data_IF_173550331661
#
_entry.id   IF_173550331661
#
_cell.length_a   1.000
_cell.length_b   1.000
_cell.length_c   1.000
_cell.angle_alpha   90.00
_cell.angle_beta   90.00
_cell.angle_gamma   90.00
#
_symmetry.space_group_name_H-M   'P 1'
#
loop_
_entity.id
_entity.type
_entity.pdbx_description
1 polymer ?
#
# COMPACT_ATOMS: atom_id res chain seq x y z
N UNK A 1 -42.96 37.33 35.77
CA UNK A 1 -41.92 37.11 35.36
C UNK A 1 -41.20 35.61 34.94
N UNK A 2 -42.12 34.94 34.24
CA UNK A 2 -42.39 33.90 33.68
C UNK A 2 -43.14 33.47 31.90
N UNK A 3 -43.40 34.61 31.51
CA UNK A 3 -43.85 34.91 29.60
C UNK A 3 -43.06 35.28 28.89
N UNK A 4 -41.83 35.93 29.34
CA UNK A 4 -41.20 36.69 28.57
C UNK A 4 -39.90 35.77 27.18
N UNK A 5 -39.62 34.34 28.43
CA UNK A 5 -38.37 33.55 27.82
C UNK A 5 -38.99 32.79 26.82
N UNK A 6 -40.40 32.51 26.61
CA UNK A 6 -40.71 31.54 25.54
C UNK A 6 -41.09 32.21 24.25
N UNK A 7 -41.33 33.61 24.19
CA UNK A 7 -41.36 34.07 22.78
C UNK A 7 -40.14 34.49 22.18
N UNK A 8 -39.14 34.29 22.76
CA UNK A 8 -37.39 34.22 22.24
C UNK A 8 -36.87 33.37 21.25
N UNK A 9 -37.71 32.29 21.59
CA UNK A 9 -37.32 31.16 21.13
C UNK A 9 -37.91 30.41 19.95
N UNK A 10 -38.79 31.00 19.22
CA UNK A 10 -39.45 30.49 18.21
C UNK A 10 -38.85 31.76 17.08
N UNK A 11 -38.02 32.22 16.84
CA UNK A 11 -38.02 33.41 15.98
C UNK A 11 -36.45 33.26 14.82
N UNK A 12 -35.82 31.58 15.32
CA UNK A 12 -34.12 31.46 14.49
C UNK A 12 -34.51 30.19 13.67
N UNK A 13 -35.48 30.48 13.23
CA UNK A 13 -35.33 28.65 12.32
C UNK A 13 -36.09 29.49 11.02
N UNK A 14 -35.46 29.94 10.47
CA UNK A 14 -35.08 30.13 8.69
C UNK A 14 -33.90 30.78 8.71
N UNK A 15 -33.03 30.26 7.35
CA UNK A 15 -32.37 30.82 6.71
C UNK A 15 -30.63 29.89 7.00
N UNK A 16 -30.67 28.83 6.05
CA UNK A 16 -29.25 28.27 5.59
C UNK A 16 -29.20 26.63 5.18
N UNK A 17 -29.89 27.59 3.32
CA UNK A 17 -30.04 26.38 2.37
C UNK A 17 -28.69 27.27 1.48
N UNK A 18 -27.62 26.94 1.72
CA UNK A 18 -26.33 26.65 0.62
C UNK A 18 -24.64 26.05 0.88
N UNK A 19 -24.85 25.64 -0.02
CA UNK A 19 -23.27 25.36 -0.57
C UNK A 19 -23.08 23.56 0.42
N UNK A 20 -23.09 22.57 -0.29
CA UNK A 20 -22.61 21.77 -0.52
C UNK A 20 -21.14 21.84 -1.34
N UNK A 21 -20.36 22.42 -1.38
CA UNK A 21 -18.95 22.82 -2.30
C UNK A 21 -18.44 20.77 -2.43
N UNK A 22 -19.38 20.07 -3.22
CA UNK A 22 -18.53 18.68 -3.98
C UNK A 22 -17.58 19.18 -4.31
N UNK A 23 -16.36 18.51 -3.46
CA UNK A 23 -15.05 18.42 -3.69
C UNK A 23 -15.09 17.38 -4.66
N UNK A 24 -14.70 17.61 -5.98
CA UNK A 24 -14.61 16.53 -7.34
C UNK A 24 -13.64 15.11 -6.51
N UNK A 25 -13.91 14.10 -6.16
CA UNK A 25 -13.23 12.99 -6.23
C UNK A 25 -12.68 12.43 -7.56
N UNK A 26 -11.81 12.61 -7.65
CA UNK A 26 -10.81 12.51 -8.87
C UNK A 26 -11.10 10.21 -9.13
N UNK A 27 -12.10 9.97 -9.40
CA UNK A 27 -12.71 8.67 -9.51
C UNK A 27 -11.71 8.30 -10.64
N UNK A 28 -11.14 7.44 -9.98
CA UNK A 28 -9.83 6.39 -11.19
C UNK A 28 -11.11 5.25 -11.33
N UNK A 29 -11.08 5.14 -12.90
CA UNK A 29 -12.25 3.73 -13.26
C UNK A 29 -11.52 2.59 -13.17
N UNK A 30 -11.45 1.76 -12.67
CA UNK A 30 -10.61 0.31 -12.67
C UNK A 30 -11.18 -0.55 -11.75
N UNK A 31 -12.81 -0.17 -11.45
CA UNK A 31 -13.86 -1.60 -11.25
C UNK A 31 -13.47 -2.43 -11.32
N UNK A 32 -13.32 -3.84 -11.13
CA UNK A 32 -13.27 -5.00 -11.17
C UNK A 32 -13.34 -5.82 -10.20
N UNK A 33 -15.04 -5.81 -9.99
CA UNK A 33 -15.76 -6.97 -9.64
C UNK A 33 -14.83 -8.24 -9.66
N UNK A 34 -14.78 -8.55 -8.56
CA UNK A 34 -15.14 -10.08 -8.14
C UNK A 34 -15.01 -10.51 -6.58
N UNK A 35 -15.89 -10.82 -5.33
CA UNK A 35 -15.84 -11.79 -4.39
C UNK A 35 -14.45 -12.26 -4.14
N UNK A 36 -14.03 -11.94 -2.86
CA UNK A 36 -13.06 -12.33 -2.74
C UNK A 36 -12.75 -10.62 -1.19
N UNK A 37 -13.26 -10.77 -0.04
CA UNK A 37 -13.65 -9.95 0.66
C UNK A 37 -12.23 -9.14 1.40
N UNK A 38 -10.74 -9.41 1.12
CA UNK A 38 -9.77 -9.23 1.96
C UNK A 38 -8.52 -8.89 1.62
N UNK A 39 -8.52 -9.21 -0.47
CA UNK A 39 -7.39 -9.44 -0.84
C UNK A 39 -6.82 -7.52 -1.35
N UNK A 40 -6.10 -7.16 -1.08
CA UNK A 40 -5.97 -5.84 -1.61
C UNK A 40 -4.22 -5.46 -1.52
N UNK A 41 -3.76 -4.76 -2.67
CA UNK A 41 -2.53 -4.29 -2.72
C UNK A 41 -2.61 -2.35 -1.76
N UNK A 42 -1.93 -2.18 -1.56
CA UNK A 42 -1.74 -1.28 -0.81
C UNK A 42 -0.44 -0.34 -1.32
N UNK A 43 -0.53 0.92 -1.61
CA UNK A 43 0.33 1.74 -1.86
C UNK A 43 0.86 2.31 -0.93
N UNK A 44 2.50 2.24 -0.21
CA UNK A 44 2.77 2.92 0.41
C UNK A 44 4.16 3.16 0.48
N UNK A 45 4.31 4.47 1.19
CA UNK A 45 5.49 5.44 1.10
C UNK A 45 6.53 4.38 1.88
N UNK A 46 7.86 4.63 1.79
CA UNK A 46 9.02 4.67 2.33
C UNK A 46 9.03 4.53 4.04
N UNK A 47 7.99 5.66 4.73
CA UNK A 47 8.30 5.69 5.57
C UNK A 47 7.31 4.73 6.82
N UNK A 48 6.10 4.53 5.83
CA UNK A 48 5.30 3.84 6.38
C UNK A 48 5.98 1.84 6.22
N UNK A 49 6.64 1.87 5.17
CA UNK A 49 8.00 0.47 5.44
C UNK A 49 8.49 0.52 6.32
N UNK A 50 8.76 1.78 6.57
CA UNK A 50 10.01 1.86 7.64
C UNK A 50 9.39 1.58 9.11
N UNK A 51 7.74 1.83 9.67
CA UNK A 51 7.14 1.74 10.13
C UNK A 51 6.64 -0.08 10.24
N UNK A 52 6.25 -0.24 9.34
CA UNK A 52 6.16 -1.92 8.88
C UNK A 52 7.39 -2.64 9.16
N UNK A 53 8.11 -2.48 9.17
CA UNK A 53 9.70 -3.15 9.67
C UNK A 53 9.56 -3.21 10.79
N UNK A 54 9.24 -1.87 11.78
CA UNK A 54 9.42 -2.13 13.40
C UNK A 54 8.22 -2.60 13.67
N UNK A 55 6.69 -2.90 13.48
CA UNK A 55 5.96 -3.36 13.77
C UNK A 55 5.22 -4.73 13.87
N UNK A 56 5.27 -5.17 12.50
CA UNK A 56 5.06 -5.87 12.03
C UNK A 56 5.86 -7.53 12.08
N UNK A 57 5.88 -8.41 12.81
CA UNK A 57 6.49 -9.52 12.63
C UNK A 57 6.50 -10.24 11.74
N UNK A 58 5.81 -10.79 10.91
CA UNK A 58 5.04 -11.95 9.59
C UNK A 58 5.65 -10.76 8.11
N UNK A 59 6.04 -9.45 8.60
CA UNK A 59 6.85 -9.10 7.23
C UNK A 59 7.87 -9.59 6.13
N UNK A 60 7.67 -10.20 5.19
CA UNK A 60 8.72 -10.16 4.47
C UNK A 60 8.71 -9.11 3.20
N UNK A 61 10.04 -8.60 3.08
CA UNK A 61 10.63 -7.91 1.80
C UNK A 61 10.84 -8.26 0.60
N UNK A 62 10.53 -8.01 -0.37
CA UNK A 62 10.60 -8.92 -1.90
C UNK A 62 11.17 -7.59 -2.57
N UNK A 63 12.60 -7.62 -3.09
CA UNK A 63 12.71 -7.25 -4.39
C UNK A 63 12.69 -7.80 -5.62
N UNK A 64 11.79 -7.32 -6.11
CA UNK A 64 11.45 -7.91 -7.59
C UNK A 64 12.06 -7.47 -9.24
N UNK A 65 13.30 -6.44 -8.81
CA UNK A 65 13.83 -5.71 -9.39
C UNK A 65 14.56 -6.53 -10.99
N UNK A 66 15.00 -7.62 -10.01
CA UNK A 66 16.44 -8.44 -10.86
C UNK A 66 17.72 -7.38 -11.07
N UNK A 67 17.72 -6.23 -10.43
CA UNK A 67 18.84 -5.49 -10.24
C UNK A 67 19.44 -5.58 -8.53
N UNK A 68 19.44 -6.54 -7.81
CA UNK A 68 20.12 -6.84 -6.67
C UNK A 68 21.74 -6.52 -6.04
N UNK A 69 22.46 -6.72 -7.08
CA UNK A 69 23.73 -6.39 -6.94
C UNK A 69 24.00 -4.29 -6.72
N UNK A 70 23.16 -4.18 -7.86
CA UNK A 70 23.24 -2.61 -7.60
C UNK A 70 22.72 -1.63 -5.82
N UNK A 71 21.92 -2.82 -5.46
CA UNK A 71 21.75 -2.07 -3.85
C UNK A 71 20.11 -2.75 -3.79
N UNK A 72 20.28 -3.43 -2.66
CA UNK A 72 18.79 -3.92 -1.98
C UNK A 72 18.53 -3.06 -0.30
N UNK A 73 17.21 -3.44 -0.21
CA UNK A 73 16.84 -2.85 0.95
C UNK A 73 17.32 -4.16 2.19
N UNK A 74 17.77 -3.82 2.97
CA UNK A 74 18.35 -4.96 4.36
C UNK A 74 17.54 -5.69 4.67
N UNK A 75 18.12 -6.99 4.39
CA UNK A 75 16.80 -8.33 5.29
C UNK A 75 15.60 -8.64 4.02
N UNK A 76 15.81 -7.65 2.98
CA UNK A 76 14.99 -7.93 1.64
C UNK A 76 15.34 -9.59 0.98
N UNK A 77 14.49 -10.27 0.51
CA UNK A 77 14.38 -11.74 -0.32
C UNK A 77 14.85 -11.17 -1.82
N UNK A 78 15.93 -11.76 -2.77
CA UNK A 78 15.90 -11.27 -4.25
C UNK A 78 15.12 -12.22 -4.51
N UNK A 79 14.02 -11.51 -5.07
CA UNK A 79 12.76 -12.53 -6.01
C UNK A 79 12.69 -11.61 -7.61
N UNK A 80 13.61 -12.15 -8.24
CA UNK A 80 13.27 -11.27 -9.65
C UNK A 80 11.77 -11.52 -10.14
N UNK A 81 11.45 -10.35 -10.83
CA UNK A 81 9.82 -10.47 -11.47
C UNK A 81 9.92 -11.73 -12.31
N UNK A 82 10.56 -11.89 -13.43
CA UNK A 82 10.77 -13.16 -14.06
C UNK A 82 10.85 -14.40 -13.69
N UNK A 83 10.63 -14.37 -12.32
CA UNK A 83 11.07 -15.80 -11.21
C UNK A 83 9.87 -15.88 -10.34
N UNK A 84 9.03 -14.90 -10.29
CA UNK A 84 8.41 -14.47 -9.45
C UNK A 84 7.24 -15.63 -9.45
N UNK A 85 6.87 -16.52 -10.25
CA UNK A 85 5.63 -16.91 -10.83
C UNK A 85 6.19 -18.65 -10.07
N UNK A 86 7.15 -18.43 -10.66
CA UNK A 86 7.97 -20.27 -10.26
C UNK A 86 8.27 -20.19 -8.69
N UNK A 87 8.79 -19.31 -8.04
CA UNK A 87 8.66 -19.10 -6.63
C UNK A 87 7.87 -19.47 -5.92
N UNK A 88 6.67 -18.50 -6.23
CA UNK A 88 5.33 -18.96 -5.97
C UNK A 88 4.65 -20.12 -5.62
N UNK A 89 4.72 -20.69 -7.20
CA UNK A 89 4.38 -22.14 -7.25
C UNK A 89 5.44 -23.17 -6.64
N UNK A 90 6.57 -23.13 -6.15
CA UNK A 90 7.66 -24.05 -6.05
C UNK A 90 7.68 -24.12 -4.26
N UNK A 91 6.53 -23.73 -3.66
CA UNK A 91 6.26 -23.66 -2.34
C UNK A 91 7.38 -23.48 -1.19
N UNK A 92 8.64 -22.84 -0.93
CA UNK A 92 9.79 -22.86 -0.50
C UNK A 92 10.17 -21.49 -0.12
N UNK A 93 9.24 -20.41 -0.49
CA UNK A 93 9.97 -19.40 -0.04
C UNK A 93 9.02 -18.49 0.49
N UNK A 94 7.66 -17.91 -0.21
CA UNK A 94 6.68 -17.22 0.13
C UNK A 94 5.47 -18.14 0.73
N UNK A 95 5.15 -17.54 1.60
CA UNK A 95 3.81 -18.03 1.96
C UNK A 95 2.70 -16.45 1.64
N UNK A 96 1.24 -17.13 1.63
CA UNK A 96 0.48 -16.51 0.96
C UNK A 96 0.05 -15.70 2.15
N UNK A 97 -0.25 -16.72 3.89
CA UNK A 97 -0.10 -15.86 5.27
C UNK A 97 0.44 -15.19 5.47
N UNK A 98 1.50 -14.85 4.92
CA UNK A 98 3.02 -13.40 5.84
C UNK A 98 2.25 -12.04 4.96
N UNK A 99 2.93 -11.16 5.45
CA UNK A 99 2.25 -9.69 5.10
C UNK A 99 3.88 -9.39 3.83
N UNK A 100 3.76 -8.36 2.92
CA UNK A 100 4.35 -8.19 2.43
C UNK A 100 4.79 -7.06 1.88
N UNK A 101 6.38 -6.55 1.45
CA UNK A 101 6.59 -5.12 1.35
C UNK A 101 7.35 -5.56 -0.49
N UNK A 102 6.16 -5.17 -1.51
CA UNK A 102 7.40 -5.76 -3.03
C UNK A 102 7.70 -4.05 -3.28
N UNK A 103 9.13 -4.31 -3.68
CA UNK A 103 9.85 -2.91 -4.37
C UNK A 103 10.31 -3.80 -5.46
N UNK A 104 10.48 -2.71 -6.50
CA UNK A 104 11.66 -2.73 -7.11
C UNK A 104 12.64 -1.36 -8.14
N UNK A 105 12.88 -1.58 -8.78
CA UNK A 105 13.78 0.12 -9.35
C UNK A 105 13.09 1.08 -10.25
N UNK A 106 12.14 0.56 -10.59
CA UNK A 106 11.16 1.05 -11.09
C UNK A 106 9.51 0.96 -10.60
N UNK A 107 8.45 1.62 -10.52
CA UNK A 107 7.11 1.22 -10.32
C UNK A 107 6.48 0.37 -11.32
N UNK A 108 6.32 -0.12 -11.89
CA UNK A 108 6.14 -0.92 -13.24
C UNK A 108 6.06 -1.93 -12.90
N UNK A 109 7.51 -2.91 -12.78
CA UNK A 109 7.90 -4.04 -12.08
C UNK A 109 7.26 -4.29 -10.47
N UNK A 110 7.51 -3.46 -10.23
CA UNK A 110 7.08 -3.44 -8.29
C UNK A 110 5.48 -3.69 -8.79
N UNK A 111 4.31 -3.24 -9.26
CA UNK A 111 2.84 -3.06 -9.80
C UNK A 111 2.87 -4.53 -10.33
N UNK A 112 3.49 -4.66 -11.56
CA UNK A 112 3.47 -6.63 -12.09
C UNK A 112 3.31 -7.27 -11.21
N UNK A 113 4.83 -7.35 -10.28
CA UNK A 113 4.93 -8.63 -9.19
C UNK A 113 3.36 -8.45 -8.11
N UNK A 114 2.96 -7.34 -7.35
CA UNK A 114 1.95 -7.37 -6.60
C UNK A 114 0.24 -8.00 -7.57
N UNK A 115 0.35 -7.37 -8.50
CA UNK A 115 -0.89 -8.05 -9.27
C UNK A 115 -0.45 -9.72 -9.63
N UNK A 116 0.76 -10.24 -9.62
CA UNK A 116 0.84 -11.55 -9.60
C UNK A 116 0.49 -12.41 -8.44
N UNK A 117 1.27 -11.37 -7.30
CA UNK A 117 0.77 -12.30 -6.28
C UNK A 117 -0.44 -11.74 -5.72
N UNK A 118 -1.46 -10.97 -5.95
CA UNK A 118 -2.95 -10.80 -6.08
C UNK A 118 -3.55 -11.93 -6.05
N UNK A 119 -3.14 -12.15 -7.49
CA UNK A 119 -4.04 -13.34 -8.09
C UNK A 119 -3.33 -15.00 -7.72
N UNK A 120 -1.99 -14.93 -7.35
CA UNK A 120 -2.12 -15.85 -6.45
C UNK A 120 -1.95 -16.60 -5.09
N UNK A 121 -3.56 -15.61 -4.50
CA UNK A 121 -4.40 -15.57 -3.12
C UNK A 121 -3.30 -14.90 -2.51
N UNK A 122 -1.95 -14.62 -2.22
CA UNK A 122 -1.26 -13.58 -1.03
C UNK A 122 -2.72 -12.14 -0.68
N UNK A 123 -2.76 -12.47 0.20
CA UNK A 123 -3.83 -11.40 1.17
C UNK A 123 -3.02 -10.00 1.46
N UNK A 124 -2.11 -10.22 2.00
CA UNK A 124 -1.39 -8.63 2.69
C UNK A 124 -0.12 -8.10 2.06
N UNK A 125 -0.47 -7.32 0.72
CA UNK A 125 0.86 -7.02 -0.21
C UNK A 125 0.95 -5.11 0.25
N UNK A 126 1.55 -4.51 0.67
CA UNK A 126 2.30 -3.16 0.19
C UNK A 126 3.05 -3.18 -0.83
N UNK A 127 2.58 -1.94 -1.58
CA UNK A 127 3.97 -2.07 -2.61
C UNK A 127 4.39 -0.58 -2.43
N UNK A 128 5.67 -0.20 -2.69
CA UNK A 128 6.53 0.77 -2.01
C UNK A 128 6.36 1.66 -3.57
N UNK A 129 5.73 2.79 -3.41
CA UNK A 129 5.79 3.48 -4.58
C UNK A 129 7.14 4.26 -4.77
N UNK A 130 8.17 4.68 -5.55
CA UNK A 130 9.10 4.84 -6.10
C UNK A 130 10.36 4.23 -5.75
N UNK A 131 9.85 3.09 -4.94
CA UNK A 131 10.84 1.78 -4.86
C UNK A 131 12.35 2.02 -4.06
N UNK A 132 13.41 1.29 -4.48
CA UNK A 132 14.83 1.63 -4.22
C UNK A 132 14.65 3.22 -3.99
N UNK A 133 14.87 3.64 -4.75
CA UNK A 133 15.07 5.39 -5.02
C UNK A 133 14.75 6.09 -3.82
N UNK A 134 12.81 5.96 -3.59
CA UNK A 134 12.38 6.20 -2.55
C UNK A 134 13.24 6.17 -0.87
N UNK A 135 13.20 4.62 -0.97
CA UNK A 135 13.46 3.95 0.26
C UNK A 135 15.03 4.49 0.61
N UNK A 136 15.97 5.27 -0.31
CA UNK A 136 17.34 5.58 -0.28
C UNK A 136 17.41 7.02 0.29
N UNK A 137 16.19 8.15 -0.82
CA UNK A 137 15.62 9.12 -0.19
C UNK A 137 15.29 9.17 1.09
N UNK A 138 14.45 8.57 1.76
CA UNK A 138 13.91 8.45 3.23
C UNK A 138 14.84 8.33 4.18
N UNK A 139 15.97 7.60 3.86
CA UNK A 139 17.51 7.20 4.71
C UNK A 139 17.38 5.95 4.70
N UNK A 140 16.75 4.86 4.45
CA UNK A 140 16.43 3.79 4.76
C UNK A 140 18.20 3.09 4.55
N UNK A 141 17.94 1.94 4.94
CA UNK A 141 19.12 0.96 5.08
C UNK A 141 19.63 0.05 3.76
N UNK A 142 20.09 0.55 3.26
CA UNK A 142 20.41 -0.67 2.12
C UNK A 142 21.74 -1.78 2.37
N UNK A 143 22.11 -2.34 1.65
CA UNK A 143 23.24 -3.35 1.42
C UNK A 143 23.59 -3.37 -0.06
N UNK A 144 24.47 -3.97 -0.60
CA UNK A 144 24.98 -4.56 -1.61
C UNK A 144 25.95 -5.89 -1.71
N UNK A 145 25.29 -6.91 -2.97
CA UNK A 145 26.36 -8.02 -2.68
C UNK A 145 27.61 -7.59 -3.50
N UNK A 146 28.63 -7.72 -2.49
CA UNK A 146 30.51 -7.76 -3.11
C UNK A 146 30.57 -8.43 -4.50
#
# INVERSE_FOLDING_TARGET
MKKTVVVVMLLLLVVGLAGCAKKPATTNPGDSTSGDTNRTIVEVDAKKVEDLIQTDRDLIIIDVSGKWADGHIVGALDTPLDKLQEIINGNFTLSASKHYVVYAHDDETSKKAADIMLTSSFTVINRLVGGYDAWVANGGYTEKQP
#
